data_IF_939074694487
#
_entry.id   IF_939074694487
#
_cell.length_a   1.000
_cell.length_b   1.000
_cell.length_c   1.000
_cell.angle_alpha   90.00
_cell.angle_beta   90.00
_cell.angle_gamma   90.00
#
_symmetry.space_group_name_H-M   'P 1'
#
loop_
_entity.id
_entity.type
_entity.pdbx_description
1 polymer ?
#
# COMPACT_ATOMS: atom_id res chain seq x y z
N UNK A 1 50.04 -19.97 -38.68
CA UNK A 1 50.21 -19.59 -37.37
C UNK A 1 49.35 -18.22 -36.75
N UNK A 2 48.01 -18.37 -36.30
CA UNK A 2 47.19 -16.92 -36.05
C UNK A 2 46.56 -17.22 -34.98
N UNK A 3 46.51 -16.90 -34.00
CA UNK A 3 45.99 -16.50 -32.62
C UNK A 3 44.75 -16.19 -32.59
N UNK A 4 43.48 -16.63 -32.42
CA UNK A 4 42.54 -15.98 -32.29
C UNK A 4 42.44 -15.97 -30.59
N UNK A 5 42.52 -15.02 -29.92
CA UNK A 5 41.93 -14.56 -28.60
C UNK A 5 40.63 -14.63 -28.42
N UNK A 6 39.96 -15.64 -27.73
CA UNK A 6 39.19 -15.56 -27.85
C UNK A 6 38.51 -14.90 -26.45
N UNK A 7 38.18 -13.56 -26.43
CA UNK A 7 37.47 -12.12 -25.72
C UNK A 7 35.84 -12.88 -25.07
N UNK A 8 36.42 -14.03 -23.93
CA UNK A 8 35.36 -14.05 -23.08
C UNK A 8 35.02 -13.16 -22.13
N UNK A 9 34.13 -11.88 -22.39
CA UNK A 9 33.55 -10.92 -21.34
C UNK A 9 32.86 -11.87 -20.43
N UNK A 10 33.67 -11.89 -19.33
CA UNK A 10 32.92 -12.50 -17.83
C UNK A 10 31.58 -11.07 -17.89
N UNK A 11 30.71 -12.10 -17.56
CA UNK A 11 29.50 -11.35 -17.05
C UNK A 11 30.08 -10.21 -15.97
N UNK A 12 30.18 -9.06 -15.75
CA UNK A 12 30.47 -8.43 -15.01
C UNK A 12 29.38 -8.85 -13.35
N UNK A 13 29.63 -9.00 -12.23
CA UNK A 13 28.62 -8.97 -11.17
C UNK A 13 28.05 -7.98 -11.44
N UNK A 14 26.39 -8.17 -11.51
CA UNK A 14 25.76 -6.38 -11.04
C UNK A 14 26.29 -6.11 -10.16
N UNK A 15 26.16 -4.64 -9.91
CA UNK A 15 26.68 -3.86 -8.87
C UNK A 15 25.90 -4.07 -7.55
N UNK A 16 26.15 -4.46 -6.54
CA UNK A 16 25.26 -3.93 -5.33
C UNK A 16 24.76 -2.79 -4.62
N UNK A 17 25.43 -1.55 -5.44
CA UNK A 17 24.57 -0.39 -5.50
C UNK A 17 23.95 0.08 -6.51
N UNK A 18 23.24 0.90 -6.03
CA UNK A 18 22.03 1.72 -6.88
C UNK A 18 22.55 2.62 -7.74
N UNK A 19 22.10 3.08 -9.00
CA UNK A 19 22.75 4.37 -9.48
C UNK A 19 23.22 5.27 -8.49
N UNK A 20 23.63 6.37 -8.72
CA UNK A 20 23.63 7.41 -8.27
C UNK A 20 22.45 8.34 -8.52
N UNK A 21 22.40 8.55 -9.66
CA UNK A 21 20.80 8.84 -9.83
C UNK A 21 19.43 8.58 -8.97
N UNK A 22 19.52 7.12 -8.94
CA UNK A 22 18.82 6.23 -7.60
C UNK A 22 19.28 7.15 -6.49
N UNK A 23 20.18 6.89 -5.61
CA UNK A 23 20.24 7.32 -4.62
C UNK A 23 19.68 8.71 -4.42
N UNK A 24 20.38 9.96 -5.12
CA UNK A 24 20.05 11.38 -4.80
C UNK A 24 18.52 11.37 -5.26
N UNK A 25 17.61 10.71 -5.95
CA UNK A 25 16.38 10.74 -6.18
C UNK A 25 15.22 10.14 -4.73
N UNK A 26 16.10 9.31 -4.23
CA UNK A 26 14.87 8.83 -3.09
C UNK A 26 15.65 9.46 -1.62
N UNK A 27 16.53 10.36 -1.79
CA UNK A 27 17.44 11.42 -1.04
C UNK A 27 16.41 12.05 -0.53
N UNK A 28 16.20 12.81 -2.20
CA UNK A 28 15.47 14.01 -2.63
C UNK A 28 14.02 14.01 -1.79
N UNK A 29 13.38 12.66 -1.83
CA UNK A 29 11.74 12.23 -1.99
C UNK A 29 11.76 12.40 -0.31
N UNK A 30 12.59 11.59 0.05
CA UNK A 30 12.88 11.13 1.95
C UNK A 30 13.13 12.34 2.56
N UNK A 31 13.57 13.54 1.79
CA UNK A 31 14.24 15.05 2.68
C UNK A 31 12.92 16.19 2.54
N UNK A 32 11.29 15.29 1.89
CA UNK A 32 10.08 15.90 2.22
C UNK A 32 9.49 15.49 3.00
N UNK A 33 8.75 16.19 4.16
CA UNK A 33 7.81 15.25 4.91
C UNK A 33 6.87 15.64 4.68
N UNK A 34 6.05 14.35 4.29
CA UNK A 34 5.03 14.05 4.10
C UNK A 34 4.26 13.25 4.69
N UNK A 35 4.52 13.40 6.09
CA UNK A 35 3.43 12.53 6.98
C UNK A 35 1.95 12.57 6.90
N UNK A 36 1.43 11.31 6.86
CA UNK A 36 0.03 11.55 6.78
C UNK A 36 -0.87 12.21 7.52
N UNK A 37 -1.84 12.97 7.04
CA UNK A 37 -2.08 14.42 7.44
C UNK A 37 -1.20 15.54 7.22
N UNK A 38 -0.36 15.40 6.24
CA UNK A 38 0.50 16.85 6.10
C UNK A 38 0.50 16.90 4.28
N UNK A 39 0.06 17.70 3.64
CA UNK A 39 -0.10 17.97 2.28
C UNK A 39 1.39 17.40 1.82
N UNK A 40 1.03 16.71 0.47
CA UNK A 40 1.92 15.90 -0.37
C UNK A 40 2.26 16.96 -1.71
N UNK A 41 1.56 17.75 -1.93
CA UNK A 41 1.31 18.23 -2.77
C UNK A 41 2.77 19.32 -3.31
N UNK A 42 3.78 20.15 -2.49
CA UNK A 42 5.05 19.94 -2.95
C UNK A 42 6.09 18.94 -3.25
N UNK A 43 5.93 17.35 -3.45
CA UNK A 43 6.51 16.39 -3.25
C UNK A 43 5.72 15.82 -5.05
N UNK A 44 4.71 16.04 -4.96
CA UNK A 44 3.88 15.79 -6.30
C UNK A 44 4.15 16.96 -7.60
N UNK A 45 4.47 18.01 -7.18
CA UNK A 45 4.98 18.65 -7.88
C UNK A 45 6.84 18.74 -8.66
N UNK A 46 6.95 18.82 -7.45
CA UNK A 46 8.74 18.33 -8.00
C UNK A 46 8.88 16.73 -8.65
N UNK A 47 8.40 16.10 -8.75
CA UNK A 47 7.53 14.61 -9.43
C UNK A 47 6.93 15.20 -10.65
N UNK A 48 6.57 16.01 -11.09
CA UNK A 48 5.16 16.39 -12.13
C UNK A 48 6.54 17.08 -12.61
N UNK A 49 7.20 18.11 -12.39
CA UNK A 49 7.75 18.81 -13.25
C UNK A 49 9.33 18.05 -13.74
N UNK A 50 9.79 16.98 -13.03
CA UNK A 50 10.44 15.75 -13.71
C UNK A 50 10.17 15.21 -14.90
N UNK A 51 8.91 14.47 -14.10
CA UNK A 51 8.25 14.21 -15.59
C UNK A 51 8.37 14.66 -17.12
N UNK A 52 7.94 16.14 -16.68
CA UNK A 52 7.73 17.76 -17.63
C UNK A 52 9.38 17.82 -18.08
N UNK A 53 10.35 17.09 -17.36
CA UNK A 53 11.26 17.32 -17.91
C UNK A 53 12.10 16.85 -19.63
N UNK A 54 10.94 15.46 -18.92
CA UNK A 54 11.49 14.25 -20.21
C UNK A 54 10.01 14.67 -21.11
N UNK A 55 9.55 15.30 -21.04
CA UNK A 55 8.17 15.30 -22.15
C UNK A 55 7.08 14.33 -21.39
N UNK A 56 7.00 14.38 -20.41
CA UNK A 56 5.74 13.42 -20.14
C UNK A 56 4.86 14.34 -18.98
N UNK A 57 3.37 14.22 -19.76
CA UNK A 57 2.75 15.09 -19.17
C UNK A 57 1.82 14.30 -17.96
N UNK A 58 1.68 14.58 -16.78
CA UNK A 58 1.03 14.31 -15.56
C UNK A 58 -0.20 14.51 -15.16
N UNK A 59 -0.69 14.10 -15.07
CA UNK A 59 -2.55 14.34 -14.26
C UNK A 59 -2.54 14.43 -13.17
N UNK A 60 -2.54 15.63 -12.10
CA UNK A 60 -2.78 15.90 -10.60
C UNK A 60 -4.52 15.79 -10.38
N UNK A 61 -4.77 14.84 -9.51
CA UNK A 61 -5.87 14.76 -8.99
C UNK A 61 -6.00 14.74 -7.39
N UNK A 62 -6.72 16.17 -7.75
CA UNK A 62 -6.71 16.96 -6.16
C UNK A 62 -7.68 16.31 -5.35
N UNK A 63 -7.31 16.14 -3.90
CA UNK A 63 -8.06 15.61 -3.22
C UNK A 63 -9.22 17.21 -3.00
N UNK A 64 -10.06 17.11 -2.24
CA UNK A 64 -11.00 18.08 -1.62
C UNK A 64 -10.12 19.36 -0.37
N UNK A 65 -9.44 18.63 0.17
CA UNK A 65 -8.18 19.44 1.33
C UNK A 65 -7.42 19.92 0.25
N UNK A 66 -7.00 21.10 0.53
CA UNK A 66 -6.35 21.98 -0.01
C UNK A 66 -4.67 21.35 0.29
N UNK A 67 -3.87 21.24 -0.96
CA UNK A 67 -2.26 20.92 -0.70
C UNK A 67 -2.32 19.35 -0.90
N UNK A 68 -3.31 18.40 -1.01
CA UNK A 68 -3.38 17.05 -1.34
C UNK A 68 -3.36 16.73 -2.46
N UNK A 69 -2.52 16.15 -3.56
CA UNK A 69 -3.00 15.52 -4.65
C UNK A 69 -2.32 14.19 -4.90
N UNK A 70 -3.19 13.23 -5.69
CA UNK A 70 -2.44 12.28 -6.61
C UNK A 70 -2.35 12.42 -7.76
N UNK A 71 -0.82 11.78 -8.15
CA UNK A 71 -0.48 11.87 -9.63
C UNK A 71 -0.89 11.05 -10.99
N UNK A 72 -1.09 10.83 -11.65
CA UNK A 72 -0.97 9.79 -12.99
C UNK A 72 -0.55 10.72 -14.11
N UNK A 73 0.67 9.79 -14.95
CA UNK A 73 0.94 9.87 -16.08
C UNK A 73 1.55 8.75 -16.82
N UNK A 74 1.29 8.98 -18.21
CA UNK A 74 1.60 7.85 -19.35
C UNK A 74 2.89 8.61 -20.11
N UNK A 75 3.56 7.75 -19.94
CA UNK A 75 4.27 7.40 -20.99
C UNK A 75 4.11 6.51 -22.28
N UNK A 76 3.74 7.41 -23.22
CA UNK A 76 3.01 6.48 -24.44
C UNK A 76 3.82 5.08 -25.28
N UNK A 77 2.66 4.25 -25.74
CA UNK A 77 4.24 3.54 -26.36
C UNK A 77 4.33 4.31 -28.00
N UNK A 78 5.37 3.63 -28.68
CA UNK A 78 6.10 4.18 -29.86
C UNK A 78 5.07 4.43 -30.82
N UNK A 79 3.83 4.03 -31.05
CA UNK A 79 2.89 4.44 -32.17
C UNK A 79 1.80 5.90 -31.28
N UNK A 80 1.88 5.97 -30.20
CA UNK A 80 1.33 6.74 -29.61
C UNK A 80 -0.08 6.40 -28.60
N UNK A 81 0.03 4.62 -28.56
CA UNK A 81 -0.82 4.21 -27.73
C UNK A 81 -0.93 4.56 -26.38
N UNK A 82 -1.77 4.88 -25.39
CA UNK A 82 -2.07 4.85 -24.04
C UNK A 82 -3.04 3.99 -23.46
N UNK A 83 -3.34 3.12 -23.98
CA UNK A 83 -3.79 2.14 -23.32
C UNK A 83 -3.49 0.72 -23.16
N UNK A 84 -3.98 0.14 -22.06
CA UNK A 84 -2.93 -1.27 -21.86
C UNK A 84 -1.30 -1.09 -21.20
N UNK A 85 -0.24 -1.81 -20.95
CA UNK A 85 0.64 -1.70 -20.19
C UNK A 85 0.85 -1.40 -19.01
N UNK A 86 2.08 -1.20 -18.20
CA UNK A 86 1.81 -1.26 -16.71
C UNK A 86 1.87 -0.32 -15.92
N UNK A 87 1.64 -0.37 -15.04
CA UNK A 87 1.09 1.03 -13.75
C UNK A 87 2.42 0.71 -12.88
N UNK A 88 3.38 1.76 -12.73
CA UNK A 88 4.35 1.41 -11.23
C UNK A 88 3.63 2.23 -10.20
N UNK A 89 2.58 1.49 -8.87
CA UNK A 89 2.44 2.64 -8.37
C UNK A 89 3.50 2.72 -7.08
N UNK A 90 2.44 3.95 -6.36
CA UNK A 90 3.41 3.89 -4.98
C UNK A 90 2.60 4.82 -4.19
N UNK A 91 2.45 4.90 -3.05
CA UNK A 91 2.27 6.19 -2.16
C UNK A 91 3.28 7.20 -1.73
N UNK A 92 2.97 8.23 -1.45
CA UNK A 92 3.98 9.49 -1.76
C UNK A 92 3.80 9.82 0.12
N UNK A 93 2.95 9.35 1.05
CA UNK A 93 2.91 9.21 2.95
C UNK A 93 3.43 8.58 3.63
N UNK A 94 4.00 9.11 4.47
CA UNK A 94 4.75 8.31 5.55
C UNK A 94 4.00 8.31 6.11
N UNK A 95 4.16 6.85 7.35
CA UNK A 95 3.79 7.30 8.93
C UNK A 95 5.05 8.36 9.69
N UNK A 96 3.87 8.57 11.20
CA UNK A 96 4.53 9.87 11.64
C UNK A 96 5.57 9.07 12.28
N UNK A 97 6.93 10.06 13.03
CA UNK A 97 8.42 9.75 13.78
C UNK A 97 7.90 10.61 14.83
N UNK A 98 7.18 11.24 15.51
CA UNK A 98 6.71 11.32 17.00
C UNK A 98 6.63 10.11 18.20
N UNK A 99 7.28 10.62 18.70
CA UNK A 99 7.55 9.90 20.06
C UNK A 99 8.58 8.50 19.53
N UNK A 100 8.97 8.46 18.15
CA UNK A 100 10.10 7.39 18.40
C UNK A 100 11.32 8.14 18.65
N UNK A 101 12.40 7.11 18.81
CA UNK A 101 14.02 7.40 18.92
C UNK A 101 14.54 7.59 18.12
N UNK A 102 15.27 8.14 17.19
CA UNK A 102 15.81 8.13 15.78
C UNK A 102 17.75 8.42 16.05
N UNK A 103 18.64 8.04 15.54
CA UNK A 103 19.77 8.35 16.06
C UNK A 103 20.24 9.18 14.87
N UNK A 104 19.50 9.80 14.09
CA UNK A 104 19.86 10.68 12.96
C UNK A 104 18.29 11.52 12.65
N UNK A 105 18.78 12.63 11.78
CA UNK A 105 17.10 13.01 11.75
C UNK A 105 16.17 12.51 10.87
N UNK A 106 15.29 11.66 10.35
CA UNK A 106 14.15 10.78 9.93
C UNK A 106 14.16 11.38 8.34
N UNK A 107 14.58 13.12 8.52
CA UNK A 107 14.10 13.79 6.96
C UNK A 107 15.40 13.99 6.25
N UNK A 108 16.24 13.97 7.02
CA UNK A 108 18.07 14.03 6.63
C UNK A 108 18.61 13.00 5.94
N UNK A 109 18.40 12.00 5.05
CA UNK A 109 18.75 10.69 4.78
C UNK A 109 19.59 10.47 4.65
N UNK A 110 20.65 9.35 5.47
CA UNK A 110 22.08 9.16 5.16
C UNK A 110 22.01 7.67 5.07
N UNK A 111 23.67 7.38 4.35
CA UNK A 111 23.90 6.13 3.67
C UNK A 111 24.77 5.87 5.24
N UNK A 112 24.47 4.71 5.89
CA UNK A 112 25.59 4.36 7.14
C UNK A 112 25.71 2.87 6.62
N UNK A 113 26.81 2.04 6.70
CA UNK A 113 26.77 0.52 6.65
C UNK A 113 26.27 -0.10 5.32
N UNK A 114 26.14 0.38 4.12
CA UNK A 114 25.72 -0.39 3.39
C UNK A 114 23.68 0.09 3.29
N UNK A 115 23.12 1.06 4.23
CA UNK A 115 21.75 1.47 4.26
C UNK A 115 21.41 2.84 3.80
N UNK A 116 20.37 3.31 3.56
CA UNK A 116 20.17 4.45 3.44
C UNK A 116 18.62 4.59 4.84
N UNK A 117 19.15 5.21 5.76
CA UNK A 117 18.79 5.57 6.71
C UNK A 117 17.40 6.88 6.26
N UNK A 118 16.16 6.93 6.79
CA UNK A 118 15.67 7.82 7.23
C UNK A 118 14.03 7.30 6.38
N UNK A 119 12.76 8.40 7.30
CA UNK A 119 11.44 8.12 6.87
C UNK A 119 11.24 7.69 5.41
N UNK A 120 10.22 6.23 4.97
CA UNK A 120 10.09 6.58 3.82
C UNK A 120 11.37 5.39 2.67
N UNK A 121 12.14 5.39 3.33
CA UNK A 121 13.07 5.19 2.05
C UNK A 121 12.79 3.51 2.23
N UNK A 122 12.12 2.83 2.72
CA UNK A 122 11.89 1.86 2.76
C UNK A 122 10.16 1.70 2.28
N UNK A 123 9.56 2.55 2.95
CA UNK A 123 8.09 2.90 2.72
C UNK A 123 7.77 3.77 2.54
N UNK A 124 7.25 4.62 0.89
CA UNK A 124 7.70 3.12 -0.40
C UNK A 124 8.64 4.20 -0.68
N UNK A 125 9.15 5.28 -0.42
CA UNK A 125 9.54 6.61 -1.45
C UNK A 125 11.34 5.93 -2.11
N UNK A 126 11.76 4.96 -1.53
CA UNK A 126 12.77 4.22 -2.11
C UNK A 126 12.47 3.71 -3.69
N UNK A 127 11.11 2.46 -3.63
CA UNK A 127 10.55 2.52 -4.67
C UNK A 127 10.48 3.74 -5.97
N UNK A 128 9.86 4.81 -5.51
CA UNK A 128 9.11 5.97 -6.14
C UNK A 128 10.77 6.41 -6.89
N UNK A 129 11.66 7.20 -6.02
CA UNK A 129 12.93 7.40 -6.45
C UNK A 129 13.68 6.56 -7.59
N UNK A 130 13.76 5.11 -7.17
CA UNK A 130 13.95 4.53 -8.42
C UNK A 130 13.49 4.16 -9.39
N UNK A 131 12.51 4.43 -9.10
CA UNK A 131 11.35 4.82 -10.91
C UNK A 131 11.67 5.94 -11.40
N UNK A 132 12.11 7.29 -10.71
CA UNK A 132 12.04 8.39 -11.27
C UNK A 132 13.62 8.25 -11.81
N UNK A 133 14.17 7.45 -11.31
CA UNK A 133 15.38 7.86 -11.77
C UNK A 133 15.81 7.35 -13.14
N UNK A 134 14.73 6.47 -13.47
CA UNK A 134 15.13 5.54 -15.06
C UNK A 134 14.51 6.28 -16.11
N UNK A 135 13.69 7.71 -15.55
CA UNK A 135 12.92 8.61 -16.62
C UNK A 135 13.79 8.72 -17.99
N UNK A 136 15.18 9.30 -17.66
CA UNK A 136 16.11 9.18 -19.25
C UNK A 136 16.25 8.10 -19.96
N UNK A 137 16.54 6.50 -19.44
CA UNK A 137 16.42 5.35 -19.58
C UNK A 137 14.70 5.05 -20.50
N UNK A 138 13.80 5.44 -19.84
CA UNK A 138 12.45 5.22 -20.51
C UNK A 138 12.26 5.82 -21.65
N UNK A 139 13.13 6.97 -21.35
CA UNK A 139 12.62 8.49 -22.81
C UNK A 139 13.59 7.47 -24.06
N UNK A 140 14.80 6.68 -23.80
CA UNK A 140 15.12 6.34 -24.99
C UNK A 140 14.66 5.10 -25.56
N UNK A 141 14.23 4.29 -24.28
CA UNK A 141 13.54 2.95 -24.79
C UNK A 141 12.18 3.24 -25.81
N UNK A 142 12.30 2.32 -26.93
CA UNK A 142 11.48 2.82 -27.87
C UNK A 142 10.41 1.36 -27.51
N UNK A 143 9.27 1.66 -26.80
CA UNK A 143 8.43 1.49 -26.14
C UNK A 143 6.93 0.54 -26.87
N UNK A 144 6.75 -0.62 -27.06
CA UNK A 144 5.75 -1.15 -27.92
C UNK A 144 4.20 -1.27 -27.03
N UNK A 145 4.30 -0.68 -25.31
CA UNK A 145 3.92 -0.86 -24.78
C UNK A 145 3.84 0.78 -23.44
N UNK A 146 2.14 0.84 -23.46
CA UNK A 146 2.70 2.29 -22.20
C UNK A 146 3.41 2.27 -21.24
N UNK A 147 3.98 2.64 -20.44
CA UNK A 147 4.41 3.17 -19.00
C UNK A 147 3.44 3.83 -18.12
N UNK A 148 3.12 3.67 -17.01
CA UNK A 148 2.63 4.67 -16.09
C UNK A 148 2.84 4.59 -14.66
N UNK A 149 2.75 6.04 -14.55
CA UNK A 149 3.15 6.34 -12.78
C UNK A 149 2.01 6.38 -12.09
N UNK A 150 1.69 6.08 -11.37
CA UNK A 150 0.35 6.86 -9.97
C UNK A 150 0.97 6.59 -9.13
N UNK A 151 1.05 7.78 -8.42
CA UNK A 151 1.39 8.27 -7.08
C UNK A 151 0.18 8.62 -6.25
N UNK A 152 -0.15 8.46 -5.10
CA UNK A 152 -0.94 8.22 -4.48
C UNK A 152 -0.61 8.86 -2.84
N UNK A 153 -1.72 9.54 -1.63
CA UNK A 153 -1.82 10.19 -0.83
C UNK A 153 -2.49 9.68 0.36
N UNK A 154 -1.99 9.52 1.36
CA UNK A 154 -2.92 9.43 2.87
C UNK A 154 -2.87 7.63 2.13
N UNK A 155 -2.27 6.78 2.11
CA UNK A 155 -1.96 5.60 1.95
C UNK A 155 -2.02 4.97 3.76
N UNK A 156 -1.24 4.94 4.34
CA UNK A 156 -0.86 4.75 5.39
C UNK A 156 -1.73 4.55 6.61
N UNK A 157 -2.64 5.52 6.30
CA UNK A 157 -4.09 6.17 6.88
C UNK A 157 -5.65 5.30 6.52
N UNK A 158 -5.33 4.17 5.37
CA UNK A 158 -6.17 3.13 4.66
C UNK A 158 -6.12 3.84 3.35
N UNK A 159 -5.52 3.87 2.59
CA UNK A 159 -5.70 3.71 0.85
C UNK A 159 -6.43 5.09 0.54
N UNK A 160 -6.54 6.15 1.36
CA UNK A 160 -7.66 7.35 1.37
C UNK A 160 -7.21 7.84 -0.09
N UNK A 161 -6.55 7.71 -0.94
CA UNK A 161 -6.23 8.97 -1.78
C UNK A 161 -6.10 7.94 -3.24
N UNK A 162 -5.82 6.48 -3.07
CA UNK A 162 -6.23 5.95 -4.15
C UNK A 162 -7.34 5.70 -4.57
N UNK A 163 -8.31 5.77 -4.08
CA UNK A 163 -9.76 5.36 -4.63
C UNK A 163 -10.01 6.90 -5.80
N UNK A 164 -9.61 7.76 -5.35
CA UNK A 164 -9.85 9.08 -6.27
C UNK A 164 -9.22 9.04 -7.15
N UNK A 165 -7.77 8.28 -7.73
CA UNK A 165 -7.11 8.30 -8.30
C UNK A 165 -7.57 7.30 -9.48
N UNK A 166 -8.58 6.29 -8.81
CA UNK A 166 -8.66 5.05 -9.87
C UNK A 166 -10.00 5.13 -10.50
N UNK A 167 -11.10 6.28 -9.66
CA UNK A 167 -11.74 6.79 -10.29
C UNK A 167 -12.19 8.08 -11.15
N UNK A 168 -10.39 8.82 -11.17
CA UNK A 168 -9.97 8.93 -12.97
C UNK A 168 -9.57 8.64 -13.32
N UNK A 169 -8.52 7.49 -13.28
CA UNK A 169 -8.41 6.95 -14.30
C UNK A 169 -9.86 6.09 -15.17
N UNK A 170 -10.62 5.63 -14.63
CA UNK A 170 -11.85 5.07 -15.30
C UNK A 170 -12.83 5.78 -15.96
N UNK A 171 -13.07 7.26 -15.35
CA UNK A 171 -13.69 8.62 -15.74
C UNK A 171 -13.26 8.60 -17.19
N UNK A 172 -11.62 8.90 -17.44
CA UNK A 172 -10.95 8.90 -18.41
C UNK A 172 -10.46 7.88 -19.43
N UNK A 173 -11.21 6.82 -18.66
CA UNK A 173 -10.74 5.55 -19.58
C UNK A 173 -9.96 4.81 -20.00
N UNK A 174 -8.95 5.02 -19.28
CA UNK A 174 -7.53 4.74 -18.76
C UNK A 174 -7.49 3.29 -18.62
N UNK A 175 -7.10 2.07 -18.98
CA UNK A 175 -6.82 0.60 -19.02
C UNK A 175 -5.92 0.09 -19.17
N UNK A 176 -4.83 0.18 -17.88
CA UNK A 176 -3.59 -0.04 -17.74
C UNK A 176 -3.70 -1.99 -17.89
N UNK A 177 -2.85 -2.67 -18.62
CA UNK A 177 -2.94 -3.96 -18.43
C UNK A 177 -2.24 -4.79 -17.22
N UNK A 178 -1.72 -4.21 -16.78
CA UNK A 178 -1.46 -4.53 -15.07
C UNK A 178 -0.90 -3.20 -14.14
N UNK A 179 -0.73 -3.51 -12.95
CA UNK A 179 -0.13 -2.47 -11.72
C UNK A 179 0.51 -3.31 -11.27
N UNK A 180 2.12 -3.14 -10.68
CA UNK A 180 2.92 -3.25 -9.88
C UNK A 180 3.13 -2.22 -9.03
N UNK A 181 2.60 -2.49 -7.52
CA UNK A 181 2.23 -1.85 -6.23
C UNK A 181 4.31 -2.03 -5.54
N UNK A 182 4.75 -0.88 -5.87
CA UNK A 182 6.13 -1.17 -4.94
C UNK A 182 6.66 -1.22 -3.50
N UNK A 183 5.39 -1.41 -3.21
CA UNK A 183 5.85 -2.37 -1.44
C UNK A 183 7.01 -2.93 -1.15
N UNK A 184 7.62 -2.52 0.07
CA UNK A 184 8.90 -3.30 0.37
C UNK A 184 8.80 -5.34 1.12
N UNK A 185 8.86 -5.49 -0.34
CA UNK A 185 8.68 -7.22 -0.69
C UNK A 185 10.06 -7.91 -0.63
N UNK A 186 11.32 -7.26 -0.03
CA UNK A 186 12.14 -7.99 -0.51
C UNK A 186 12.83 -8.17 -1.88
N UNK A 187 11.93 -7.52 -3.11
CA UNK A 187 11.89 -8.10 -4.36
C UNK A 187 11.45 -9.30 -4.96
N UNK A 188 10.69 -10.08 -3.92
CA UNK A 188 9.52 -11.20 -4.23
C UNK A 188 8.50 -10.62 -4.62
N UNK A 189 7.50 -11.56 -5.14
CA UNK A 189 6.03 -11.44 -5.85
C UNK A 189 5.18 -11.47 -5.06
N UNK A 190 4.47 -11.01 -4.25
CA UNK A 190 3.67 -11.20 -3.43
C UNK A 190 2.34 -11.19 -4.51
N UNK A 191 1.10 -11.50 -4.08
CA UNK A 191 0.04 -11.88 -5.10
C UNK A 191 -1.45 -12.00 -4.09
N UNK A 192 -0.81 -11.95 -3.23
CA UNK A 192 -2.11 -12.00 -1.87
C UNK A 192 -2.15 -10.98 -0.98
N UNK A 193 -2.63 -10.37 -0.15
CA UNK A 193 -2.59 -9.37 1.00
C UNK A 193 -4.20 -9.48 1.57
N UNK A 194 -4.20 -9.25 2.86
CA UNK A 194 -5.79 -9.06 3.50
C UNK A 194 -5.91 -7.70 3.36
N UNK A 195 -7.51 -7.53 3.21
CA UNK A 195 -8.31 -6.58 3.72
C UNK A 195 -7.97 -5.74 4.36
N UNK A 196 -8.28 -4.82 4.63
CA UNK A 196 -8.32 -3.97 6.15
C UNK A 196 -9.23 -2.98 6.17
N UNK A 197 -10.18 -2.62 7.23
CA UNK A 197 -11.59 -2.51 6.89
C UNK A 197 -11.46 -1.46 8.64
N UNK A 198 -11.38 -0.26 8.95
CA UNK A 198 -11.32 0.77 10.13
C UNK A 198 -12.60 1.43 10.47
N UNK A 199 -13.14 0.95 11.60
CA UNK A 199 -14.76 1.70 11.77
C UNK A 199 -14.16 2.50 13.25
N UNK A 200 -14.77 3.18 13.65
CA UNK A 200 -15.12 4.01 14.92
C UNK A 200 -16.98 3.44 14.74
N UNK A 201 -17.21 3.22 16.67
CA UNK A 201 -18.16 3.20 17.07
C UNK A 201 -18.62 3.97 18.20
N UNK A 202 -19.78 4.69 17.91
CA UNK A 202 -19.91 5.36 19.25
C UNK A 202 -21.56 5.01 19.74
N UNK A 203 -21.50 4.41 21.58
CA UNK A 203 -22.54 4.12 21.83
C UNK A 203 -22.72 5.44 23.03
N UNK A 204 -24.22 5.75 22.41
CA UNK A 204 -24.95 6.83 23.42
C UNK A 204 -25.79 6.01 24.71
N UNK A 205 -25.28 6.60 25.87
CA UNK A 205 -26.28 6.09 26.86
C UNK A 205 -27.14 7.53 27.17
N UNK A 206 -26.77 7.28 29.16
CA UNK A 206 -27.67 8.94 29.35
C UNK A 206 -26.99 9.06 31.01
N UNK A 207 -26.47 10.59 30.72
CA UNK A 207 -26.37 10.76 32.10
C UNK A 207 -27.01 10.76 33.20
N UNK A 208 -26.78 10.11 34.39
CA UNK A 208 -27.07 10.56 35.88
C UNK A 208 -26.05 10.72 36.61
N UNK A 209 -26.43 11.34 37.93
CA UNK A 209 -25.84 11.07 39.12
C UNK A 209 -25.33 9.78 39.52
N UNK A 210 -24.22 9.32 39.81
CA UNK A 210 -23.82 7.59 40.18
C UNK A 210 -24.42 7.39 41.56
N UNK A 211 -24.87 8.18 42.54
CA UNK A 211 -26.28 7.25 43.03
C UNK A 211 -27.53 7.27 42.87
N UNK A 212 -27.52 7.59 41.10
CA UNK A 212 -28.85 7.34 40.69
C UNK A 212 -28.71 6.41 39.52
N UNK A 213 -27.71 5.54 39.67
CA UNK A 213 -27.70 4.70 38.27
C UNK A 213 -28.25 4.04 37.96
N UNK A 214 -29.92 3.58 38.56
CA UNK A 214 -30.80 3.07 37.68
C UNK A 214 -31.54 4.32 36.88
N UNK A 215 -31.10 5.70 36.90
CA UNK A 215 -31.69 6.70 36.22
C UNK A 215 -30.99 6.95 35.13
N UNK A 216 -29.65 6.35 35.04
CA UNK A 216 -28.81 6.60 33.62
C UNK A 216 -28.67 5.40 32.82
N UNK A 217 -27.87 5.21 31.78
CA UNK A 217 -27.76 4.25 30.72
C UNK A 217 -26.12 4.57 30.40
N UNK A 218 -25.12 3.22 31.14
CA UNK A 218 -23.94 3.20 30.94
C UNK A 218 -23.19 3.19 29.80
N UNK A 219 -22.84 3.90 28.99
CA UNK A 219 -22.15 3.73 27.86
C UNK A 219 -21.06 2.75 27.77
N UNK A 220 -20.04 3.15 28.62
CA UNK A 220 -18.92 2.36 28.65
C UNK A 220 -19.56 0.70 28.64
N UNK A 221 -20.37 0.68 29.71
CA UNK A 221 -20.40 -0.71 29.40
C UNK A 221 -21.40 -1.54 28.80
N UNK A 222 -22.01 -0.59 28.06
CA UNK A 222 -22.40 -1.27 26.95
C UNK A 222 -21.68 -1.27 25.50
N UNK A 223 -20.44 -0.49 25.09
CA UNK A 223 -18.96 -0.55 24.33
C UNK A 223 -18.67 -1.76 25.22
N UNK A 224 -18.22 -1.60 26.44
CA UNK A 224 -17.42 -2.85 26.47
C UNK A 224 -18.32 -4.67 26.09
N UNK A 225 -19.52 -4.55 26.41
CA UNK A 225 -19.93 -5.67 25.66
C UNK A 225 -19.60 -6.01 24.06
N UNK A 226 -20.18 -4.82 23.52
CA UNK A 226 -19.46 -4.70 22.24
C UNK A 226 -18.19 -5.18 21.74
N UNK A 227 -17.52 -4.72 22.23
CA UNK A 227 -16.08 -5.02 22.39
C UNK A 227 -15.61 -6.51 22.52
N UNK A 228 -16.20 -7.20 23.11
CA UNK A 228 -16.13 -8.07 23.78
C UNK A 228 -16.86 -9.23 22.66
N UNK A 229 -18.17 -8.88 22.28
CA UNK A 229 -18.83 -9.73 20.86
C UNK A 229 -17.87 -9.63 19.89
N UNK A 230 -17.06 -7.80 19.33
CA UNK A 230 -15.93 -7.86 18.28
C UNK A 230 -14.73 -8.86 18.43
N UNK A 231 -14.44 -10.11 19.90
CA UNK A 231 -13.64 -10.33 20.44
C UNK A 231 -14.25 -11.78 20.05
N UNK A 232 -15.22 -11.78 20.50
CA UNK A 232 -15.99 -13.17 20.05
C UNK A 232 -15.93 -13.61 18.83
N UNK A 233 -15.80 -12.88 17.65
CA UNK A 233 -15.76 -12.92 16.35
C UNK A 233 -14.41 -13.36 15.82
N UNK A 234 -13.80 -12.16 16.40
CA UNK A 234 -12.14 -12.41 15.71
C UNK A 234 -11.65 -14.16 16.40
N UNK A 235 -11.77 -14.59 17.54
CA UNK A 235 -11.55 -16.05 18.45
C UNK A 235 -12.58 -16.69 17.13
N UNK A 236 -13.70 -17.10 17.33
CA UNK A 236 -14.02 -17.68 15.62
C UNK A 236 -13.36 -17.90 14.55
N UNK A 237 -13.10 -16.82 13.74
CA UNK A 237 -12.34 -16.78 12.66
C UNK A 237 -10.88 -17.67 13.29
N UNK A 238 -10.38 -17.06 14.26
CA UNK A 238 -8.94 -18.15 14.69
C UNK A 238 -9.57 -19.55 14.84
N UNK A 239 -10.56 -19.82 15.21
CA UNK A 239 -10.72 -21.33 15.61
C UNK A 239 -11.19 -22.32 14.37
N UNK A 240 -12.30 -21.20 13.66
CA UNK A 240 -13.22 -22.50 12.78
C UNK A 240 -12.45 -21.71 11.56
N UNK A 241 -12.01 -20.75 11.12
CA UNK A 241 -11.30 -20.15 9.57
C UNK A 241 -12.25 -19.61 8.89
N UNK A 242 -12.68 -18.86 7.59
CA UNK A 242 -11.85 -19.80 6.96
C UNK A 242 -10.18 -19.88 6.96
N UNK A 243 -9.53 -20.88 6.59
CA UNK A 243 -7.74 -20.40 6.65
C UNK A 243 -7.30 -20.59 5.28
N UNK A 244 -5.82 -20.10 5.37
CA UNK A 244 -5.29 -20.17 4.30
C UNK A 244 -3.42 -19.94 5.00
N UNK A 245 -3.13 -20.77 4.82
CA UNK A 245 -1.59 -21.17 5.24
C UNK A 245 -0.89 -21.15 4.53
N UNK A 246 -0.68 -19.99 3.51
CA UNK A 246 0.10 -18.98 2.47
C UNK A 246 0.53 -17.64 3.48
N UNK A 247 -0.54 -17.36 4.30
CA UNK A 247 -0.65 -16.14 5.39
C UNK A 247 -0.08 -16.31 6.21
N UNK A 248 1.01 -15.47 7.18
CA UNK A 248 1.73 -15.30 8.03
C UNK A 248 0.84 -15.76 9.16
N UNK A 249 -0.73 -15.22 9.03
CA UNK A 249 -1.75 -15.27 10.43
C UNK A 249 -2.66 -15.77 8.93
N UNK A 250 -3.15 -17.12 9.18
CA UNK A 250 -3.84 -17.46 8.33
C UNK A 250 -5.62 -17.64 8.21
N UNK A 251 -5.74 -16.60 9.02
CA UNK A 251 -7.18 -16.36 9.35
C UNK A 251 -7.67 -14.88 9.67
N UNK A 252 -9.33 -14.54 9.32
CA UNK A 252 -9.28 -12.94 9.85
C UNK A 252 -9.14 -12.58 10.88
N UNK A 253 -9.09 -11.69 11.34
CA UNK A 253 -8.36 -11.22 12.26
C UNK A 253 -9.25 -9.66 12.33
N UNK A 254 -9.96 -9.46 14.14
CA UNK A 254 -10.14 -8.41 14.44
C UNK A 254 -9.89 -7.67 15.51
N UNK A 255 -9.68 -6.73 15.70
CA UNK A 255 -9.04 -5.96 17.65
C UNK A 255 -9.56 -4.86 17.35
N UNK A 256 -10.05 -4.37 18.74
CA UNK A 256 -10.22 -2.99 19.11
C UNK A 256 -9.28 -1.94 19.88
N UNK A 257 -8.31 -0.87 18.77
CA UNK A 257 -7.71 -0.18 18.97
C UNK A 257 -7.31 1.34 20.20
N UNK A 258 -8.40 1.60 20.09
CA UNK A 258 -8.64 2.65 21.19
C UNK A 258 -10.48 3.04 21.82
N UNK A 259 -10.29 3.21 22.96
CA UNK A 259 -11.46 3.40 23.36
C UNK A 259 -11.60 4.84 24.52
N UNK A 260 -12.52 5.30 24.48
CA UNK A 260 -12.56 6.89 25.23
C UNK A 260 -14.00 6.78 25.54
N UNK A 261 -14.38 7.33 26.87
CA UNK A 261 -15.35 7.13 27.38
C UNK A 261 -15.57 7.82 29.20
N UNK A 262 -16.86 8.16 29.49
CA UNK A 262 -17.38 9.37 30.61
C UNK A 262 -16.29 10.23 30.67
N UNK A 263 -16.50 11.07 31.24
CA UNK A 263 -16.03 12.40 32.15
C UNK A 263 -16.00 12.61 33.65
N UNK A 264 -16.34 11.78 34.44
CA UNK A 264 -16.11 12.18 35.95
C UNK A 264 -16.64 10.81 36.60
N UNK A 265 -15.48 10.25 38.09
CA UNK A 265 -15.62 9.04 38.13
C UNK A 265 -17.56 9.03 38.93
N UNK A 266 -17.69 10.04 39.31
CA UNK A 266 -19.47 9.82 40.09
C UNK A 266 -20.25 10.72 39.22
N UNK A 267 -20.38 10.18 37.42
CA UNK A 267 -21.02 10.48 36.29
C UNK A 267 -21.64 9.07 35.64
N UNK A 268 -22.75 8.97 35.84
CA UNK A 268 -23.10 7.90 34.52
C UNK A 268 -22.60 8.12 33.12
N UNK A 269 -22.07 7.42 32.17
CA UNK A 269 -21.49 7.72 31.30
C UNK A 269 -22.18 7.65 30.29
N UNK A 270 -22.26 9.09 29.45
CA UNK A 270 -23.80 9.28 28.38
C UNK A 270 -22.78 8.70 27.46
N UNK A 271 -21.53 8.65 26.88
CA UNK A 271 -20.80 8.44 25.65
C UNK A 271 -19.65 7.54 25.66
N UNK A 272 -19.58 6.39 25.05
CA UNK A 272 -18.47 5.68 24.96
C UNK A 272 -18.28 5.81 23.22
N UNK A 273 -17.11 6.28 22.98
CA UNK A 273 -16.50 5.86 21.43
C UNK A 273 -15.35 5.01 21.32
N UNK A 274 -15.00 4.06 20.87
CA UNK A 274 -14.04 2.93 20.63
C UNK A 274 -13.91 2.98 19.11
N UNK A 275 -12.61 2.66 17.92
CA UNK A 275 -12.09 2.20 17.19
C UNK A 275 -11.75 0.76 17.42
N UNK A 276 -11.91 0.12 16.20
CA UNK A 276 -11.57 -1.44 15.99
C UNK A 276 -11.39 -1.34 14.59
N UNK A 277 -10.52 -2.19 13.75
CA UNK A 277 -10.08 -3.06 12.90
C UNK A 277 -10.36 -4.06 12.54
N UNK A 278 -10.64 -4.92 11.59
CA UNK A 278 -10.28 -6.37 10.96
C UNK A 278 -9.59 -6.34 9.67
N UNK A 279 -8.83 -7.31 9.73
CA UNK A 279 -8.06 -7.73 8.17
C UNK A 279 -8.36 -9.30 7.99
N UNK A 280 -9.58 -8.78 6.92
CA UNK A 280 -10.02 -10.03 5.98
C UNK A 280 -9.30 -10.72 5.40
N UNK A 281 -9.08 -12.46 5.42
CA UNK A 281 -8.46 -13.02 3.64
C UNK A 281 -9.32 -12.34 2.94
N UNK A 282 -8.89 -12.40 1.05
CA UNK A 282 -9.41 -12.21 0.27
C UNK A 282 -10.94 -13.05 0.01
N UNK A 283 -10.76 -14.35 0.26
CA UNK A 283 -12.14 -15.39 -0.06
C UNK A 283 -13.29 -15.16 1.06
N UNK A 284 -12.64 -13.86 2.39
CA UNK A 284 -13.72 -13.55 3.29
C UNK A 284 -14.64 -11.85 2.73
N UNK A 285 -15.48 -11.71 2.59
CA UNK A 285 -15.93 -10.42 2.38
C UNK A 285 -15.85 -10.11 3.60
N UNK A 286 -15.84 -8.19 3.57
CA UNK A 286 -15.63 -7.74 4.55
C UNK A 286 -16.94 -7.58 5.25
N UNK A 287 -18.26 -7.08 4.25
CA UNK A 287 -19.65 -7.38 4.98
C UNK A 287 -20.48 -8.64 5.73
N UNK A 288 -19.47 -9.87 5.69
CA UNK A 288 -19.35 -10.61 6.27
C UNK A 288 -19.07 -10.52 8.20
N UNK A 289 -18.26 -9.84 8.31
CA UNK A 289 -17.51 -9.27 9.56
C UNK A 289 -18.12 -8.30 10.22
N UNK A 290 -18.31 -6.98 9.26
CA UNK A 290 -19.45 -5.78 9.75
C UNK A 290 -20.50 -5.96 10.02
N UNK A 291 -20.74 -7.28 8.85
CA UNK A 291 -22.71 -7.33 9.68
C UNK A 291 -22.71 -7.86 10.32
N UNK A 292 -22.14 -9.02 10.97
CA UNK A 292 -22.37 -9.87 12.15
C UNK A 292 -21.89 -8.70 13.38
N UNK A 293 -20.92 -7.74 13.65
CA UNK A 293 -21.19 -7.00 14.66
C UNK A 293 -22.08 -5.80 14.23
N UNK A 294 -22.61 -5.59 13.45
CA UNK A 294 -23.78 -4.32 13.37
C UNK A 294 -25.37 -5.24 13.87
N UNK A 295 -25.15 -6.24 13.25
CA UNK A 295 -26.48 -7.33 13.82
C UNK A 295 -26.62 -7.60 15.13
N UNK A 296 -25.44 -7.54 16.05
CA UNK A 296 -25.81 -8.22 16.89
C UNK A 296 -25.93 -6.54 17.93
N UNK A 297 -25.34 -5.61 17.55
CA UNK A 297 -25.74 -4.61 17.93
C UNK A 297 -27.03 -3.93 17.84
N UNK A 298 -27.27 -4.18 16.74
CA UNK A 298 -28.84 -3.89 16.21
C UNK A 298 -30.02 -4.72 16.79
N UNK A 299 -29.61 -5.69 17.30
CA UNK A 299 -30.83 -6.86 17.34
C UNK A 299 -30.58 -7.28 18.82
N UNK A 300 -29.47 -7.52 19.45
CA UNK A 300 -29.30 -7.99 20.73
C UNK A 300 -28.96 -6.64 22.15
N UNK A 301 -28.51 -5.70 21.74
CA UNK A 301 -27.78 -5.22 22.40
C UNK A 301 -28.65 -3.38 22.20
N UNK A 302 -28.84 -2.74 21.14
CA UNK A 302 -29.71 -1.90 21.32
C UNK A 302 -31.13 -1.51 21.79
N UNK A 303 -32.03 -3.01 21.79
CA UNK A 303 -33.22 -3.22 22.65
C UNK A 303 -33.20 -2.83 23.84
N UNK A 304 -31.75 -3.82 24.28
CA UNK A 304 -31.61 -3.71 26.08
C UNK A 304 -31.72 -2.43 26.06
N UNK A 305 -30.29 -1.44 25.65
CA UNK A 305 -30.69 -0.01 25.70
C UNK A 305 -31.48 0.82 25.90
N UNK A 306 -32.56 0.21 24.92
CA UNK A 306 -33.60 1.03 24.69
C UNK A 306 -35.00 0.82 25.58
N UNK A 307 -34.64 -0.50 26.19
CA UNK A 307 -35.86 0.02 27.23
C UNK A 307 -35.37 0.45 28.37
N UNK A 308 -34.11 0.42 28.99
CA UNK A 308 -33.30 1.20 29.94
C UNK A 308 -33.42 2.93 29.67
N UNK A 309 -33.40 3.73 28.44
CA UNK A 309 -33.26 4.77 27.64
C UNK A 309 -33.72 4.53 26.18
N UNK A 310 -34.94 5.25 25.96
CA UNK A 310 -35.39 4.96 24.76
C UNK A 310 -34.68 6.13 23.52
N UNK A 311 -33.67 6.85 23.95
CA UNK A 311 -32.99 7.59 23.22
C UNK A 311 -31.56 6.98 22.77
N UNK A 312 -31.28 6.35 23.47
CA UNK A 312 -30.09 5.00 23.22
C UNK A 312 -29.94 4.82 21.91
N UNK A 313 -28.94 5.19 21.32
CA UNK A 313 -27.75 4.76 20.36
C UNK A 313 -26.99 4.10 20.04
N UNK A 314 -26.37 3.27 18.79
CA UNK A 314 -25.12 2.76 18.81
C UNK A 314 -25.20 3.47 17.20
N UNK A 315 -24.01 3.80 17.25
CA UNK A 315 -23.34 5.21 15.81
C UNK A 315 -22.13 3.51 15.43
N UNK A 316 -22.20 3.19 13.77
CA UNK A 316 -20.81 3.02 13.26
C UNK A 316 -20.62 3.90 12.09
N UNK A 317 -19.34 4.25 11.95
CA UNK A 317 -18.23 5.18 10.92
C UNK A 317 -17.73 4.29 10.59
N UNK A 318 -18.00 4.16 8.91
CA UNK A 318 -16.70 3.91 8.64
C UNK A 318 -14.81 4.48 8.04
N UNK A 319 -14.21 4.55 8.73
CA UNK A 319 -12.93 5.52 8.90
C UNK A 319 -12.04 5.38 7.20
N UNK A 320 -11.84 3.67 7.53
CA UNK A 320 -11.52 3.17 6.15
C UNK A 320 -11.57 2.24 5.70
N UNK A 321 -11.33 1.34 4.16
CA UNK A 321 -11.79 0.73 3.89
C UNK A 321 -10.91 0.22 2.69
N UNK A 322 -10.10 -0.71 2.36
CA UNK A 322 -9.23 -1.64 1.38
C UNK A 322 -9.07 -2.78 1.33
N UNK A 323 -9.62 -2.63 -0.10
CA UNK A 323 -9.71 -4.34 -0.11
C UNK A 323 -8.89 -5.50 -0.07
N UNK A 324 -8.76 -6.73 0.18
CA UNK A 324 -7.71 -7.85 0.19
C UNK A 324 -7.45 -7.89 -1.50
N UNK A 325 -6.30 -8.32 -1.68
CA UNK A 325 -5.53 -8.20 -2.74
C UNK A 325 -5.35 -10.05 -2.79
N UNK A 326 -5.85 -10.54 -4.03
CA UNK A 326 -6.00 -12.12 -4.53
C UNK A 326 -5.82 -12.36 -6.19
N UNK A 327 -4.60 -12.00 -6.74
CA UNK A 327 -4.05 -12.02 -7.80
C UNK A 327 -3.67 -13.32 -8.14
N UNK A 328 -4.64 -13.60 -10.20
CA UNK A 328 -4.81 -14.53 -9.97
C UNK A 328 -3.32 -14.98 -11.09
N UNK A 329 -2.76 -16.09 -11.01
CA UNK A 329 -1.44 -16.85 -11.04
C UNK A 329 -1.10 -16.96 -12.45
N UNK A 330 -2.33 -16.92 -13.33
CA UNK A 330 -2.22 -16.69 -14.95
C UNK A 330 -2.02 -15.11 -15.54
N UNK A 331 -2.47 -14.24 -14.43
CA UNK A 331 -2.59 -13.07 -15.05
C UNK A 331 -1.03 -12.96 -15.50
N UNK A 332 -1.01 -12.13 -16.83
CA UNK A 332 0.18 -11.91 -17.27
C UNK A 332 0.90 -10.95 -16.65
N UNK A 333 0.90 -10.16 -15.56
CA UNK A 333 1.42 -9.05 -14.78
C UNK A 333 2.25 -10.02 -13.64
N UNK A 334 1.44 -10.96 -12.84
CA UNK A 334 1.84 -11.75 -12.12
C UNK A 334 3.09 -12.87 -12.68
N UNK A 335 2.79 -13.48 -13.92
CA UNK A 335 3.58 -14.39 -14.59
C UNK A 335 5.03 -13.34 -15.04
N UNK A 336 4.62 -11.85 -15.30
CA UNK A 336 5.85 -11.60 -16.06
C UNK A 336 6.80 -11.30 -14.61
N UNK A 337 6.16 -10.76 -13.40
CA UNK A 337 7.04 -10.10 -12.39
C UNK A 337 7.79 -11.25 -11.02
N UNK A 338 6.82 -12.54 -11.90
CA UNK A 338 7.62 -13.75 -11.39
C UNK A 338 8.58 -14.59 -12.42
N UNK A 339 9.11 -13.92 -13.51
CA UNK A 339 9.67 -14.20 -14.43
C UNK A 339 11.16 -13.33 -14.36
N UNK A 340 10.94 -12.21 -14.01
CA UNK A 340 11.55 -10.69 -13.86
C UNK A 340 12.40 -11.33 -12.38
N UNK A 341 11.30 -11.75 -11.59
CA UNK A 341 12.12 -11.98 -9.82
C UNK A 341 12.76 -12.99 -9.78
N UNK A 342 12.24 -14.12 -10.48
CA UNK A 342 12.87 -15.97 -10.49
C UNK A 342 12.18 -16.20 -9.59
N UNK A 343 10.99 -15.79 -8.33
CA UNK A 343 10.12 -16.08 -7.43
C UNK A 343 9.15 -16.88 -8.14
N UNK A 344 9.24 -18.21 -7.54
CA UNK A 344 8.12 -19.55 -8.11
C UNK A 344 7.53 -19.52 -6.97
N UNK A 345 7.73 -19.36 -5.32
CA UNK A 345 6.74 -19.51 -4.65
C UNK A 345 5.58 -18.75 -4.39
N UNK A 346 4.39 -18.92 -3.85
CA UNK A 346 3.42 -18.36 -3.53
C UNK A 346 3.65 -17.29 -2.52
N UNK A 347 3.43 -16.36 -2.44
CA UNK A 347 3.58 -15.04 -1.50
C UNK A 347 2.49 -14.59 -1.01
N UNK A 348 1.68 -14.46 0.11
CA UNK A 348 0.51 -13.80 0.81
C UNK A 348 1.25 -13.20 1.92
N UNK A 349 0.72 -12.00 2.33
CA UNK A 349 1.14 -11.39 3.36
C UNK A 349 -0.10 -10.88 4.15
N UNK A 350 0.13 -10.17 5.44
CA UNK A 350 -0.87 -10.19 6.41
C UNK A 350 -1.25 -8.45 6.23
N UNK A 351 0.31 -7.66 5.71
CA UNK A 351 -0.42 -6.21 5.54
C UNK A 351 -1.34 -6.30 4.23
N UNK A 352 -2.12 -4.81 4.07
CA UNK A 352 -2.71 -4.51 3.46
C UNK A 352 -1.97 -3.38 2.54
N UNK A 353 -2.36 -3.16 1.09
CA UNK A 353 -1.92 -2.18 0.83
C UNK A 353 -2.83 -1.64 -0.52
N UNK A 354 -2.41 -0.42 -1.84
CA UNK A 354 -3.56 0.23 -2.33
C UNK A 354 -3.84 -1.22 -3.44
N UNK A 355 -2.77 -2.43 -3.45
CA UNK A 355 -2.85 -3.18 -4.92
C UNK A 355 -4.89 -3.91 -5.42
N UNK A 356 -5.36 -3.94 -3.81
CA UNK A 356 -6.77 -4.52 -3.65
C UNK A 356 -7.55 -3.55 -4.56
N UNK A 357 -7.09 -2.91 -4.09
CA UNK A 357 -8.50 -0.89 -5.01
C UNK A 357 -7.77 -1.27 -6.73
N UNK A 358 -6.75 -0.99 -7.01
CA UNK A 358 -6.40 -1.47 -8.56
C UNK A 358 -7.22 -3.09 -8.90
N UNK A 359 -7.00 -3.84 -7.93
CA UNK A 359 -6.88 -5.43 -8.36
C UNK A 359 -8.99 -5.17 -8.69
N UNK A 360 -9.56 -4.58 -7.74
CA UNK A 360 -11.27 -4.16 -7.86
C UNK A 360 -11.73 -3.36 -8.43
N UNK A 361 -11.07 -2.61 -9.29
CA UNK A 361 -11.03 -1.95 -10.02
C UNK A 361 -10.88 -2.77 -11.79
N UNK A 362 -10.54 -3.62 -11.85
CA UNK A 362 -10.08 -4.80 -12.72
C UNK A 362 -9.21 -5.09 -13.28
N UNK A 363 -7.80 -3.78 -12.72
CA UNK A 363 -6.47 -4.33 -13.08
C UNK A 363 -6.08 -5.26 -12.70
N UNK A 364 -5.66 -5.97 -13.22
CA UNK A 364 -4.50 -7.40 -12.27
C UNK A 364 -3.13 -6.78 -12.13
N UNK A 365 -2.84 -7.10 -10.68
CA UNK A 365 -2.34 -6.06 -9.65
C UNK A 365 -1.47 -7.27 -8.94
N UNK A 366 -0.09 -7.06 -8.49
CA UNK A 366 0.85 -7.66 -7.78
C UNK A 366 1.45 -6.77 -6.97
N UNK A 367 2.18 -7.19 -5.76
CA UNK A 367 2.85 -6.60 -4.90
C UNK A 367 4.28 -6.73 -4.88
N UNK A 368 5.72 -5.74 -5.81
CA UNK A 368 7.14 -6.04 -5.39
C UNK A 368 7.49 -4.49 -5.39
N UNK A 369 8.34 -4.97 -4.55
CA UNK A 369 9.10 -3.33 -3.99
C UNK A 369 10.45 -4.08 -3.69
N UNK A 370 11.66 -2.86 -3.29
CA UNK A 370 12.91 -3.07 -2.66
C UNK A 370 12.35 -2.86 -0.99
N UNK A 371 12.85 -3.46 -0.35
CA UNK A 371 13.37 -3.39 1.33
C UNK A 371 12.43 -4.07 1.75
N UNK A 372 12.06 -4.51 3.04
CA UNK A 372 11.74 -5.48 3.89
C UNK A 372 10.65 -4.69 5.03
N UNK A 373 9.07 -5.94 5.03
CA UNK A 373 8.43 -4.62 5.69
C UNK A 373 8.49 -4.19 7.37
N UNK A 374 9.79 -5.33 7.46
CA UNK A 374 10.11 -5.44 9.26
C UNK A 374 11.06 -4.03 9.35
N UNK A 375 11.26 -3.22 8.26
CA UNK A 375 12.37 -2.11 8.78
C UNK A 375 11.36 -0.88 8.55
N UNK A 376 9.97 -1.09 7.74
CA UNK A 376 8.59 0.15 7.90
C UNK A 376 8.07 0.24 9.29
N UNK A 377 7.99 1.49 9.76
CA UNK A 377 7.13 2.01 10.78
C UNK A 377 8.00 2.05 11.57
N UNK A 378 9.26 1.87 11.80
CA UNK A 378 10.14 2.18 13.30
C UNK A 378 11.11 3.23 12.99
N UNK A 379 11.37 3.69 14.22
CA UNK A 379 12.88 4.64 14.44
C UNK A 379 14.26 3.63 13.82
N UNK A 380 14.76 4.84 13.07
CA UNK A 380 15.99 3.81 12.13
C UNK A 380 15.30 3.21 10.98
N UNK A 381 14.18 3.34 10.34
CA UNK A 381 14.14 3.05 8.94
C UNK A 381 14.77 2.72 8.17
N UNK A 382 15.16 2.11 7.25
CA UNK A 382 16.07 1.73 6.12
C UNK A 382 16.04 1.26 5.13
N UNK A 383 16.38 1.27 4.05
CA UNK A 383 16.35 0.61 2.76
C UNK A 383 18.29 0.11 2.75
N UNK A 384 18.08 -1.23 2.20
CA UNK A 384 19.57 -1.55 2.01
C UNK A 384 19.96 -1.38 0.44
N UNK A 385 21.00 -0.58 0.07
CA UNK A 385 21.69 -0.29 -0.78
C UNK A 385 21.16 -1.71 -2.22
N UNK A 386 21.87 -2.51 -1.42
CA UNK A 386 21.28 -3.80 -2.28
C UNK A 386 20.18 -4.17 -2.86
N UNK A 387 19.28 -3.77 -2.14
CA UNK A 387 17.96 -3.78 -2.48
C UNK A 387 17.35 -2.68 -3.09
N UNK A 388 17.49 -1.45 -2.85
CA UNK A 388 17.64 -0.27 -4.37
C UNK A 388 18.21 -0.81 -5.55
N UNK A 389 19.57 -1.35 -5.49
CA UNK A 389 20.31 -2.01 -6.61
C UNK A 389 19.34 -3.14 -7.25
N UNK A 390 18.85 -3.72 -6.37
CA UNK A 390 17.61 -4.73 -6.92
C UNK A 390 16.85 -4.45 -7.47
N UNK A 391 15.64 -3.43 -7.07
CA UNK A 391 14.42 -2.38 -7.77
C UNK A 391 14.67 -1.73 -8.94
N UNK A 392 16.00 -1.20 -8.96
CA UNK A 392 16.38 -0.77 -10.23
C UNK A 392 16.90 -1.54 -11.29
N UNK A 393 17.32 -2.96 -10.86
CA UNK A 393 17.18 -3.89 -12.18
C UNK A 393 16.16 -4.44 -12.62
N UNK A 394 15.09 -4.74 -11.13
CA UNK A 394 14.19 -4.90 -11.85
C UNK A 394 13.20 -4.18 -12.58
N UNK A 395 13.19 -2.93 -12.22
CA UNK A 395 12.46 -1.79 -13.17
C UNK A 395 13.16 -1.83 -14.21
N UNK A 396 14.95 -1.77 -14.91
CA UNK A 396 14.88 -1.79 -15.94
C UNK A 396 14.72 -2.76 -16.58
N UNK A 397 14.42 -4.21 -16.05
CA UNK A 397 14.05 -5.15 -16.92
C UNK A 397 12.57 -4.88 -17.27
N UNK A 398 11.50 -4.29 -16.29
CA UNK A 398 9.52 -4.13 -16.53
C UNK A 398 10.01 -3.33 -17.87
N UNK A 399 11.04 -2.77 -17.45
CA UNK A 399 11.18 -1.26 -19.54
C UNK A 399 11.12 -1.97 -20.53
N UNK A 400 12.30 -2.85 -20.46
CA UNK A 400 12.65 -3.74 -20.94
C UNK A 400 11.36 -5.20 -21.68
N UNK A 401 10.60 -5.07 -20.96
CA UNK A 401 9.81 -6.04 -21.42
C UNK A 401 8.46 -5.63 -21.95
N UNK A 402 8.92 -3.80 -22.20
CA UNK A 402 7.63 -3.09 -22.54
C UNK A 402 7.97 -2.67 -23.71
N UNK A 403 9.18 -3.17 -24.18
CA UNK A 403 10.31 -2.43 -25.72
C UNK A 403 9.59 -3.28 -26.84
N UNK A 404 9.90 -2.55 -27.77
CA UNK A 404 9.18 -3.37 -29.56
C UNK A 404 10.05 -4.08 -29.97
N UNK A 405 10.06 -5.47 -30.34
CA UNK A 405 10.48 -5.95 -30.99
C UNK A 405 11.13 -5.78 -32.64
N UNK A 406 12.69 -5.11 -32.12
CA UNK A 406 13.13 -4.69 -33.37
C UNK A 406 13.62 -5.97 -34.24
N UNK A 407 12.80 -7.09 -34.21
CA UNK A 407 13.40 -8.13 -35.37
C UNK A 407 14.56 -8.74 -34.96
N UNK A 408 15.59 -8.07 -34.56
CA UNK A 408 17.26 -8.55 -34.67
C UNK A 408 17.57 -8.66 -33.16
N UNK A 409 17.10 -8.34 -32.19
CA UNK A 409 17.20 -8.73 -30.94
C UNK A 409 16.62 -10.12 -30.60
N UNK A 410 15.70 -10.70 -30.62
CA UNK A 410 14.71 -11.71 -30.38
C UNK A 410 15.99 -12.74 -31.03
N UNK A 411 16.63 -12.95 -32.66
CA UNK A 411 17.49 -13.96 -32.76
C UNK A 411 18.67 -14.25 -31.94
N UNK A 412 19.33 -12.70 -31.48
CA UNK A 412 20.12 -13.17 -30.03
C UNK A 412 19.94 -13.59 -28.93
N UNK A 413 18.94 -13.40 -28.31
CA UNK A 413 18.35 -13.60 -26.93
C UNK A 413 17.87 -15.35 -27.05
N UNK A 414 17.14 -15.63 -28.31
CA UNK A 414 16.75 -17.26 -28.60
C UNK A 414 18.15 -18.11 -28.60
N UNK A 415 19.35 -17.45 -29.50
CA UNK A 415 20.35 -18.11 -29.55
C UNK A 415 21.19 -18.37 -28.07
N UNK A 416 20.87 -17.37 -27.06
CA UNK A 416 21.61 -17.46 -25.69
C UNK A 416 21.00 -18.75 -24.76
N UNK A 417 19.25 -19.10 -25.44
CA UNK A 417 18.85 -20.02 -24.33
C UNK A 417 19.05 -21.23 -24.86
N UNK A 418 19.57 -21.47 -25.85
CA UNK A 418 20.01 -22.58 -26.44
C UNK A 418 21.18 -23.26 -26.07
N UNK A 419 22.07 -22.61 -24.97
CA UNK A 419 23.50 -23.19 -24.99
C UNK A 419 23.18 -23.36 -23.81
#
# INVERSE_FOLDING_TARGET
>A
MSNFVSSGEALAAAPNEPSPAALDWVRRLVSIDTTSHLPNLGLIEIVRDELARHGIEATLVHDRREGWANLFATVPAHDGARDGGIVLSGHTDVVPVAGQQWDSDPFAPEVRDGRLFGRGTCDMKGFIGTALALLPHIRETRLAQPLHFALSHDEEIGCVGAPHLIADLKRRGVRPAGCIVGEPTGMRTVIAHKGIHTYRCCVRGHAAHSSLTPKGLNAIEYAARLICHIRDIADQFREQGPFDDLFDVPFTTAQTSLIEGGNAINTVPAECRFSFEFRNLPNVAPETVIGRIEAWARETLLPRMRAEHPAAAIEFERLSSSPGLDAAEEAAITQLVRALTGERERRKVAYGTEAGLFAQAGIPTVVCGPGHIEQAHRANEYVSLDQLASGERFLRRVIRSLEADDGLAAEAERAALVV
#
